data_IF_458116142135
#
_entry.id   IF_458116142135
#
_cell.length_a   1.000
_cell.length_b   1.000
_cell.length_c   1.000
_cell.angle_alpha   90.00
_cell.angle_beta   90.00
_cell.angle_gamma   90.00
#
_symmetry.space_group_name_H-M   'P 1'
#
loop_
_entity.id
_entity.type
_entity.pdbx_description
1 polymer ?
#
# COMPACT_ATOMS: atom_id res chain seq x y z
N UNK A 1 7.39 -23.94 15.46
CA UNK A 1 7.80 -22.55 14.73
C UNK A 1 6.60 -21.21 14.79
N UNK A 2 7.03 -20.39 15.68
CA UNK A 2 6.18 -19.16 15.85
C UNK A 2 5.66 -17.95 14.64
N UNK A 3 4.58 -18.02 14.70
CA UNK A 3 4.13 -16.56 13.77
C UNK A 3 4.63 -15.63 14.45
N UNK A 4 5.61 -14.13 14.02
CA UNK A 4 5.37 -12.74 15.09
C UNK A 4 4.46 -12.05 14.29
N UNK A 5 2.67 -11.68 14.38
CA UNK A 5 2.71 -10.41 13.73
C UNK A 5 2.99 -9.38 13.88
N UNK A 6 3.96 -8.33 12.81
CA UNK A 6 3.85 -6.82 13.59
C UNK A 6 3.21 -6.04 12.69
N UNK A 7 2.00 -5.84 12.94
CA UNK A 7 1.11 -5.18 12.39
C UNK A 7 1.46 -3.30 12.46
N UNK A 8 2.06 -3.05 11.48
CA UNK A 8 2.36 -1.51 11.04
C UNK A 8 1.28 -0.78 9.84
N UNK A 9 0.56 -0.07 10.48
CA UNK A 9 -0.23 0.45 9.68
C UNK A 9 0.30 1.84 9.40
N UNK A 10 1.07 1.92 7.68
CA UNK A 10 1.07 3.24 6.83
C UNK A 10 0.03 3.20 6.06
N UNK A 11 -0.72 3.70 5.94
CA UNK A 11 -1.57 4.39 5.50
C UNK A 11 -1.38 5.48 4.59
N UNK A 12 -0.76 5.26 2.86
CA UNK A 12 -0.40 6.48 2.60
C UNK A 12 -1.44 6.49 1.57
N UNK A 13 -1.83 8.22 0.82
CA UNK A 13 -2.50 8.45 0.15
C UNK A 13 -2.00 8.79 -1.23
N UNK A 14 -1.59 8.22 -2.42
CA UNK A 14 -0.98 8.94 -3.45
C UNK A 14 -2.19 9.71 -4.31
N UNK A 15 -2.01 10.88 -4.07
CA UNK A 15 -2.98 12.23 -4.90
C UNK A 15 -2.36 12.30 -6.68
N UNK A 16 -2.50 11.49 -7.18
CA UNK A 16 -2.50 11.86 -8.78
C UNK A 16 -2.87 12.81 -9.03
N UNK A 17 -2.60 14.15 -9.11
CA UNK A 17 -3.01 15.47 -9.53
C UNK A 17 -2.22 15.13 -11.13
N UNK A 18 -3.46 14.79 -12.09
CA UNK A 18 -3.82 15.42 -13.74
C UNK A 18 -3.45 16.80 -13.76
N UNK A 19 -2.38 17.95 -13.64
CA UNK A 19 -2.28 19.30 -14.03
C UNK A 19 -2.86 19.42 -15.43
N UNK A 20 -3.87 20.13 -16.39
CA UNK A 20 -4.28 20.70 -17.37
C UNK A 20 -3.47 22.06 -16.98
N UNK A 21 -2.19 21.88 -18.18
CA UNK A 21 -2.00 23.59 -18.28
C UNK A 21 -2.67 24.29 -19.44
N UNK A 22 -3.50 25.30 -18.33
CA UNK A 22 -3.59 26.27 -19.23
C UNK A 22 -2.34 27.69 -18.93
N UNK A 23 -2.61 28.24 -20.29
CA UNK A 23 -1.49 28.97 -20.92
C UNK A 23 -1.45 30.56 -20.21
N UNK A 24 -0.56 31.11 -19.49
CA UNK A 24 -0.47 32.33 -19.02
C UNK A 24 -0.30 33.08 -20.41
N UNK A 25 -1.67 34.15 -20.06
CA UNK A 25 -1.38 35.31 -20.99
C UNK A 25 -1.91 36.43 -19.84
N UNK A 26 -0.53 37.78 -19.65
CA UNK A 26 -0.59 38.79 -18.93
C UNK A 26 -1.12 40.27 -19.17
N UNK A 27 -2.18 40.55 -18.85
CA UNK A 27 -2.02 41.86 -19.24
C UNK A 27 -2.47 42.76 -17.97
N UNK A 28 -1.63 43.76 -17.56
CA UNK A 28 -1.92 44.65 -16.61
C UNK A 28 -2.86 45.37 -16.69
N UNK A 29 -3.76 46.10 -15.72
CA UNK A 29 -4.43 47.09 -15.52
C UNK A 29 -4.83 47.66 -14.43
N UNK A 30 -4.70 49.22 -13.79
CA UNK A 30 -4.37 49.49 -12.34
C UNK A 30 -6.13 49.77 -11.79
N UNK A 31 -6.43 49.35 -10.41
CA UNK A 31 -6.90 50.04 -9.95
C UNK A 31 -8.66 50.59 -9.88
N UNK A 32 -9.18 50.06 -8.92
CA UNK A 32 -9.89 51.21 -7.88
C UNK A 32 -10.60 50.58 -6.71
N UNK A 33 -10.26 51.30 -5.31
CA UNK A 33 -10.57 50.72 -4.07
C UNK A 33 -12.21 50.78 -3.64
N UNK A 34 -12.91 50.34 -3.39
CA UNK A 34 -13.82 50.02 -2.36
C UNK A 34 -14.06 49.40 -1.04
N UNK A 35 -14.08 49.64 0.00
CA UNK A 35 -14.03 48.94 1.15
C UNK A 35 -15.00 48.14 1.23
N UNK A 36 -15.50 46.89 1.54
CA UNK A 36 -16.58 46.15 2.11
C UNK A 36 -16.20 45.03 2.88
N UNK A 37 -16.46 45.40 4.20
CA UNK A 37 -15.64 44.77 5.34
C UNK A 37 -16.81 43.67 5.57
N UNK A 38 -16.27 42.66 5.07
CA UNK A 38 -16.96 41.06 5.57
C UNK A 38 -15.97 40.21 5.79
N UNK A 39 -15.90 40.08 7.40
CA UNK A 39 -14.65 39.27 7.99
C UNK A 39 -15.33 37.48 7.87
N UNK A 40 -14.91 37.28 7.02
CA UNK A 40 -14.80 35.62 6.56
C UNK A 40 -13.47 35.66 6.98
N UNK A 41 -13.18 34.81 8.28
CA UNK A 41 -12.28 34.12 8.73
C UNK A 41 -11.64 33.58 7.55
N UNK A 42 -10.86 33.69 6.82
CA UNK A 42 -10.01 33.07 5.53
C UNK A 42 -8.84 31.81 6.35
N UNK A 43 -9.09 30.47 6.56
CA UNK A 43 -8.25 30.05 7.28
C UNK A 43 -7.16 29.93 5.87
N UNK A 44 -5.54 30.25 6.55
CA UNK A 44 -4.65 30.38 5.56
C UNK A 44 -4.31 29.11 4.61
N UNK A 45 -3.89 29.27 3.78
CA UNK A 45 -3.70 28.02 3.29
C UNK A 45 -2.34 26.77 3.39
N UNK A 46 -1.92 27.57 4.69
CA UNK A 46 -0.62 26.25 5.32
C UNK A 46 -1.59 25.86 6.11
N UNK A 47 -3.05 26.18 7.19
CA UNK A 47 -3.77 25.46 7.63
C UNK A 47 -4.56 24.31 7.20
N UNK A 48 -5.25 24.79 6.50
CA UNK A 48 -6.04 23.97 5.00
C UNK A 48 -4.86 22.32 4.57
N UNK A 49 -3.25 22.98 4.30
CA UNK A 49 -2.35 21.92 3.52
C UNK A 49 -2.28 21.27 4.69
N UNK A 50 -2.22 21.71 5.78
CA UNK A 50 -1.80 20.93 7.09
C UNK A 50 -2.71 19.99 7.50
N UNK A 51 -4.32 20.27 7.61
CA UNK A 51 -5.35 19.17 7.79
C UNK A 51 -5.91 18.33 6.75
N UNK A 52 -4.93 18.41 5.36
CA UNK A 52 -4.92 17.41 4.34
C UNK A 52 -3.93 16.85 4.23
N UNK A 53 -2.86 16.74 5.20
CA UNK A 53 -1.56 16.01 5.43
C UNK A 53 -1.98 15.04 6.23
N UNK A 54 -2.65 15.53 7.46
CA UNK A 54 -3.19 15.23 8.57
C UNK A 54 -4.35 13.94 8.37
N UNK A 55 -5.09 14.26 7.36
CA UNK A 55 -6.56 13.45 6.85
C UNK A 55 -5.74 12.10 6.21
N UNK A 56 -4.64 12.20 5.54
CA UNK A 56 -4.10 11.12 4.61
C UNK A 56 -2.97 10.07 5.41
N UNK A 57 -2.47 10.31 6.75
CA UNK A 57 -1.44 9.41 7.04
C UNK A 57 -1.75 8.83 8.33
N UNK A 58 -3.03 9.01 9.13
CA UNK A 58 -3.63 8.10 10.19
C UNK A 58 -5.00 7.97 10.33
N UNK A 59 -5.58 7.19 9.23
CA UNK A 59 -6.90 7.19 9.23
C UNK A 59 -7.05 5.81 10.10
N UNK A 60 -8.42 5.55 11.11
CA UNK A 60 -8.32 4.64 11.53
C UNK A 60 -8.95 3.19 10.83
N UNK A 61 -8.21 2.33 11.16
CA UNK A 61 -8.46 1.05 10.02
C UNK A 61 -9.77 0.07 10.47
N UNK A 62 -10.57 -0.18 10.08
CA UNK A 62 -11.49 -1.02 10.78
C UNK A 62 -11.04 -2.01 11.54
N UNK A 63 -11.47 -2.42 12.56
CA UNK A 63 -11.23 -3.73 13.58
C UNK A 63 -11.25 -4.97 12.54
N UNK A 64 -12.32 -5.03 11.72
CA UNK A 64 -12.25 -6.56 11.38
C UNK A 64 -11.50 -6.25 10.29
N UNK A 65 -11.19 -5.05 9.76
CA UNK A 65 -10.66 -5.05 8.65
C UNK A 65 -8.49 -5.56 8.59
N UNK A 66 -8.43 -4.85 9.93
CA UNK A 66 -7.33 -5.26 10.81
C UNK A 66 -7.26 -7.23 10.84
N UNK A 67 -8.05 -7.93 11.83
CA UNK A 67 -8.23 -9.04 12.00
C UNK A 67 -7.92 -9.76 10.49
N UNK A 68 -9.13 -9.37 9.56
CA UNK A 68 -8.91 -9.81 8.62
C UNK A 68 -7.90 -10.11 7.27
N UNK A 69 -6.55 -8.78 7.90
CA UNK A 69 -5.11 -8.85 7.34
C UNK A 69 -4.11 -9.39 7.93
N UNK A 70 -4.74 -9.80 9.27
CA UNK A 70 -3.58 -10.77 9.77
C UNK A 70 -3.55 -11.88 9.66
N UNK A 71 -5.21 -12.51 9.76
CA UNK A 71 -5.33 -14.07 9.43
C UNK A 71 -4.91 -13.88 7.32
N UNK A 72 -5.27 -13.18 6.70
CA UNK A 72 -4.39 -13.27 5.77
C UNK A 72 -3.18 -13.63 5.43
N UNK A 73 -2.02 -13.00 6.33
CA UNK A 73 -0.99 -13.11 6.33
C UNK A 73 -0.49 -14.32 6.82
N UNK A 74 -1.20 -14.93 7.93
CA UNK A 74 -1.01 -16.09 8.92
C UNK A 74 -1.22 -17.52 7.60
N UNK A 75 -2.27 -17.20 7.06
CA UNK A 75 -2.87 -18.16 5.99
C UNK A 75 -1.51 -18.37 4.83
N UNK A 76 -1.00 -17.15 3.99
CA UNK A 76 0.16 -17.05 3.42
C UNK A 76 1.16 -17.60 3.84
N UNK A 77 1.63 -17.61 5.24
CA UNK A 77 2.90 -17.63 6.11
C UNK A 77 2.66 -19.02 6.38
N UNK A 78 1.58 -19.79 6.51
CA UNK A 78 1.40 -21.19 6.45
C UNK A 78 1.48 -22.18 5.44
N UNK A 79 1.11 -21.58 4.59
CA UNK A 79 1.28 -22.24 2.84
C UNK A 79 2.97 -22.35 2.39
N UNK A 80 3.29 -21.38 2.98
CA UNK A 80 5.29 -21.43 2.73
C UNK A 80 5.81 -22.42 3.72
N UNK A 81 5.23 -22.56 5.04
CA UNK A 81 6.08 -22.78 6.25
C UNK A 81 7.00 -24.02 5.96
N UNK A 82 7.04 -24.97 5.04
CA UNK A 82 7.59 -26.17 4.55
C UNK A 82 8.90 -25.82 3.60
N UNK A 83 8.51 -24.52 2.87
CA UNK A 83 9.73 -24.10 2.01
C UNK A 83 10.36 -22.77 2.79
N UNK A 84 9.82 -22.67 4.17
CA UNK A 84 10.79 -21.33 5.03
C UNK A 84 11.78 -22.23 5.61
N UNK A 85 10.90 -23.95 6.67
CA UNK A 85 11.35 -24.85 7.30
C UNK A 85 12.56 -25.26 6.61
N UNK A 86 12.81 -25.63 4.90
CA UNK A 86 13.47 -26.14 4.54
C UNK A 86 14.94 -25.26 3.61
N UNK A 87 14.55 -23.75 3.83
CA UNK A 87 15.27 -23.36 3.40
C UNK A 87 16.73 -22.50 4.24
N UNK A 88 18.13 -22.62 4.15
CA UNK A 88 19.05 -22.17 4.27
C UNK A 88 18.94 -20.65 4.78
N UNK A 89 18.99 -20.44 5.99
CA UNK A 89 18.80 -19.10 6.69
C UNK A 89 19.52 -18.58 7.18
N UNK A 90 21.41 -19.17 6.84
CA UNK A 90 22.57 -19.00 6.77
C UNK A 90 23.01 -18.60 8.34
N UNK A 91 24.42 -18.58 8.51
CA UNK A 91 24.68 -17.94 10.37
C UNK A 91 24.59 -16.64 10.77
N UNK A 92 23.74 -16.20 10.14
CA UNK A 92 23.42 -13.86 10.32
C UNK A 92 22.69 -14.21 11.66
N UNK A 93 22.66 -13.10 12.24
CA UNK A 93 21.43 -12.84 13.16
C UNK A 93 20.06 -12.16 12.37
N UNK A 94 20.56 -11.80 11.07
CA UNK A 94 19.01 -11.47 10.18
C UNK A 94 19.13 -12.62 8.96
N UNK A 95 18.10 -13.41 9.03
CA UNK A 95 17.63 -14.59 7.74
C UNK A 95 17.69 -13.40 6.60
N UNK A 96 18.24 -13.96 5.31
CA UNK A 96 18.34 -13.60 3.81
C UNK A 96 18.07 -14.35 3.44
N UNK A 97 17.30 -14.93 2.77
CA UNK A 97 16.59 -16.33 2.07
C UNK A 97 17.47 -16.19 0.06
N UNK A 98 17.99 -17.24 -0.05
CA UNK A 98 18.28 -16.88 -1.91
C UNK A 98 16.89 -16.82 -2.69
N UNK A 99 17.25 -16.10 -3.68
CA UNK A 99 15.97 -15.18 -4.43
C UNK A 99 15.65 -16.58 -5.17
N UNK A 100 16.00 -18.29 -5.29
CA UNK A 100 15.25 -19.07 -5.81
C UNK A 100 14.64 -19.68 -4.40
N UNK A 101 14.68 -19.75 -3.33
CA UNK A 101 13.64 -19.74 -2.20
C UNK A 101 12.80 -19.15 -2.30
N UNK A 102 12.50 -17.61 -2.17
CA UNK A 102 11.76 -16.85 -2.39
C UNK A 102 10.69 -17.18 -3.88
N UNK A 103 11.61 -17.07 -4.97
CA UNK A 103 10.44 -17.21 -5.59
C UNK A 103 9.86 -19.08 -5.85
N UNK A 104 10.20 -19.75 -4.84
CA UNK A 104 9.60 -21.00 -4.86
C UNK A 104 8.39 -20.69 -3.70
N UNK A 105 8.84 -19.79 -3.23
CA UNK A 105 7.58 -19.19 -1.76
C UNK A 105 6.53 -18.48 -2.71
N UNK A 106 6.63 -17.48 -3.59
CA UNK A 106 5.98 -16.75 -4.82
C UNK A 106 4.81 -17.62 -5.45
N UNK A 107 5.84 -18.84 -5.85
CA UNK A 107 4.89 -19.93 -6.69
C UNK A 107 3.69 -20.29 -5.97
N UNK A 108 3.98 -20.66 -4.86
CA UNK A 108 3.21 -21.43 -3.93
C UNK A 108 2.29 -20.30 -3.26
N UNK A 109 2.33 -19.17 -3.29
CA UNK A 109 1.40 -18.24 -2.95
C UNK A 109 0.30 -17.83 -4.21
N UNK A 110 1.17 -17.93 -5.61
CA UNK A 110 0.19 -18.00 -6.63
C UNK A 110 -0.69 -18.87 -6.79
N UNK A 111 -0.57 -19.64 -6.57
CA UNK A 111 -1.47 -21.04 -6.23
C UNK A 111 -2.94 -20.58 -5.68
N UNK A 112 -3.39 -19.62 -5.18
CA UNK A 112 -3.99 -19.15 -4.47
C UNK A 112 -5.06 -17.84 -5.52
N UNK A 113 -4.58 -17.51 -6.72
CA UNK A 113 -5.00 -16.85 -7.63
C UNK A 113 -4.34 -15.30 -7.31
N UNK A 114 -3.68 -15.05 -6.12
CA UNK A 114 -4.04 -13.71 -5.65
C UNK A 114 -2.41 -13.23 -6.15
N UNK A 115 -2.36 -11.62 -6.58
CA UNK A 115 -1.28 -11.00 -6.90
C UNK A 115 -0.24 -11.17 -5.96
N UNK A 116 1.04 -11.46 -6.32
CA UNK A 116 2.14 -11.89 -5.63
C UNK A 116 3.62 -10.97 -6.01
N UNK A 117 3.99 -10.38 -4.79
CA UNK A 117 5.13 -9.48 -5.22
C UNK A 117 6.42 -10.02 -4.71
N UNK A 118 7.44 -9.82 -4.58
CA UNK A 118 8.66 -10.21 -4.12
C UNK A 118 10.02 -8.55 -4.58
N UNK A 119 10.77 -8.60 -2.81
CA UNK A 119 11.66 -8.07 -3.24
C UNK A 119 12.85 -8.27 -4.25
N UNK A 120 13.01 -9.64 -4.80
CA UNK A 120 13.92 -9.85 -5.66
C UNK A 120 13.87 -8.63 -6.70
N UNK A 121 14.94 -8.38 -7.07
CA UNK A 121 15.64 -7.28 -8.31
C UNK A 121 14.95 -8.00 -9.28
N UNK A 122 13.91 -7.40 -10.08
CA UNK A 122 13.92 -7.69 -11.86
C UNK A 122 13.05 -8.45 -11.63
N UNK A 123 12.42 -9.42 -10.56
CA UNK A 123 11.38 -10.01 -9.96
C UNK A 123 9.85 -9.37 -11.40
N UNK A 124 9.42 -10.49 -11.28
CA UNK A 124 7.80 -10.10 -11.94
C UNK A 124 6.85 -10.67 -10.70
N UNK A 125 5.72 -9.73 -11.07
CA UNK A 125 4.74 -9.75 -10.15
C UNK A 125 3.88 -11.43 -10.61
N UNK A 126 3.58 -12.11 -9.83
CA UNK A 126 2.55 -13.20 -10.27
C UNK A 126 1.16 -13.06 -10.11
N UNK A 127 0.61 -13.07 -10.81
CA UNK A 127 -0.85 -13.27 -11.06
C UNK A 127 -2.01 -11.57 -11.08
N UNK A 128 -0.89 -10.80 -11.84
CA UNK A 128 -0.77 -9.10 -11.94
C UNK A 128 -1.98 -8.99 -12.65
N UNK A 129 -3.11 -9.53 -13.44
CA UNK A 129 -4.17 -9.36 -14.01
C UNK A 129 -4.65 -8.92 -13.73
N UNK A 130 -4.99 -9.33 -12.02
CA UNK A 130 -5.94 -8.65 -10.87
C UNK A 130 -5.65 -7.40 -10.46
N UNK A 131 -4.87 -6.94 -10.65
CA UNK A 131 -3.78 -5.74 -10.35
C UNK A 131 -3.91 -4.64 -11.43
N UNK A 132 -4.00 -5.14 -12.79
CA UNK A 132 -4.47 -4.52 -13.96
C UNK A 132 -5.76 -4.10 -14.14
N UNK A 133 -6.68 -5.15 -13.87
CA UNK A 133 -8.10 -5.12 -13.86
C UNK A 133 -8.38 -4.17 -13.12
N UNK A 134 -8.11 -3.91 -11.91
CA UNK A 134 -8.63 -3.43 -10.77
C UNK A 134 -8.14 -1.30 -11.13
N UNK A 135 -6.85 -1.46 -11.38
CA UNK A 135 -6.26 0.09 -12.35
C UNK A 135 -7.04 0.54 -13.17
N UNK A 136 -7.28 -0.54 -13.88
CA UNK A 136 -8.30 -0.37 -15.27
C UNK A 136 -9.42 0.67 -14.80
N UNK A 137 -10.35 -0.60 -14.16
CA UNK A 137 -11.47 0.29 -13.24
C UNK A 137 -11.25 1.50 -12.19
N UNK A 138 -10.33 1.56 -11.55
CA UNK A 138 -9.92 3.23 -11.06
C UNK A 138 -9.69 3.93 -12.26
N UNK A 139 -9.56 3.92 -13.11
CA UNK A 139 -9.43 4.64 -14.17
C UNK A 139 -10.39 5.29 -14.87
N UNK A 140 -11.56 4.46 -14.76
CA UNK A 140 -12.60 4.75 -15.45
C UNK A 140 -13.59 5.15 -13.71
N UNK A 141 -13.48 5.15 -12.85
CA UNK A 141 -13.81 6.17 -11.70
C UNK A 141 -14.34 5.07 -11.20
N UNK A 142 -14.47 3.69 -11.28
CA UNK A 142 -15.12 2.50 -10.67
C UNK A 142 -14.44 2.58 -8.59
N UNK A 143 -15.13 2.31 -8.19
CA UNK A 143 -14.59 2.08 -6.78
C UNK A 143 -14.54 0.45 -6.90
N UNK A 144 -13.71 0.09 -6.03
CA UNK A 144 -12.90 -1.38 -5.74
C UNK A 144 -11.58 -1.46 -4.89
N UNK A 145 -11.63 -2.51 -4.52
CA UNK A 145 -9.93 -3.21 -3.78
C UNK A 145 -9.32 -4.18 -4.70
N UNK A 146 -7.88 -4.41 -4.31
CA UNK A 146 -6.66 -5.54 -4.84
C UNK A 146 -6.18 -5.79 -3.55
N UNK A 147 -6.10 -6.87 -3.40
CA UNK A 147 -4.79 -7.43 -1.90
C UNK A 147 -3.94 -8.22 -2.93
N UNK A 148 -2.77 -7.34 -2.77
CA UNK A 148 -1.01 -7.70 -2.76
C UNK A 148 -0.68 -8.85 -1.86
N UNK A 149 0.04 -9.54 -2.15
CA UNK A 149 1.07 -10.32 -1.25
C UNK A 149 2.76 -9.62 -1.59
N UNK A 150 3.19 -9.47 -0.55
CA UNK A 150 4.79 -9.33 -0.82
C UNK A 150 5.19 -10.71 -0.02
N UNK A 151 6.60 -10.89 -0.76
CA UNK A 151 7.49 -11.78 -0.27
C UNK A 151 9.00 -11.26 0.10
N UNK A 152 9.11 -11.02 1.39
CA UNK A 152 10.29 -10.31 1.85
C UNK A 152 11.69 -11.00 2.07
N UNK A 153 12.57 -10.34 1.43
CA UNK A 153 14.15 -11.45 1.63
C UNK A 153 14.11 -12.62 3.02
N UNK A 154 13.69 -11.95 4.18
CA UNK A 154 13.22 -12.63 5.33
C UNK A 154 12.73 -13.98 5.46
N UNK A 155 11.90 -13.70 4.13
CA UNK A 155 10.72 -15.00 3.75
C UNK A 155 8.88 -14.48 4.29
N UNK A 156 9.34 -13.52 5.06
CA UNK A 156 8.27 -12.90 5.75
C UNK A 156 6.97 -12.41 4.98
N UNK A 157 5.62 -12.65 5.28
CA UNK A 157 4.42 -12.28 3.93
C UNK A 157 4.32 -10.99 4.23
N UNK A 158 4.42 -9.98 3.61
CA UNK A 158 3.46 -8.65 3.76
C UNK A 158 1.73 -8.92 3.01
N UNK A 159 0.63 -8.26 3.24
CA UNK A 159 -0.27 -8.20 2.55
C UNK A 159 -0.65 -6.47 2.62
N UNK A 160 -0.71 -6.03 1.17
CA UNK A 160 -1.37 -4.48 1.23
C UNK A 160 -2.71 -4.55 0.14
N UNK A 161 -3.45 -4.27 0.89
CA UNK A 161 -5.13 -3.76 0.43
C UNK A 161 -4.81 -2.84 -0.54
N UNK A 162 -4.75 -2.61 -1.21
CA UNK A 162 -5.27 -0.85 -2.29
C UNK A 162 -7.05 -1.03 -2.14
N UNK A 163 -7.24 0.02 -1.73
CA UNK A 163 -8.79 0.19 -1.94
C UNK A 163 -9.38 1.92 -2.65
N UNK A 164 -9.60 1.89 -3.41
CA UNK A 164 -10.42 2.68 -4.52
C UNK A 164 -11.84 3.58 -3.91
N UNK A 165 -12.27 4.56 -3.80
CA UNK A 165 -13.39 4.66 -3.00
C UNK A 165 -14.26 5.38 -4.02
N UNK A 166 -13.74 5.58 -5.34
CA UNK A 166 -13.92 6.28 -6.72
C UNK A 166 -13.59 7.85 -6.73
N UNK A 167 -12.33 8.07 -5.97
CA UNK A 167 -11.98 9.56 -5.84
C UNK A 167 -10.37 9.41 -5.17
N UNK A 168 -10.51 8.69 -4.39
CA UNK A 168 -9.14 8.95 -3.50
C UNK A 168 -9.27 7.27 -2.93
N UNK A 169 -7.41 7.06 -2.90
CA UNK A 169 -7.03 5.54 -3.40
C UNK A 169 -6.25 5.36 -1.79
N UNK A 170 -6.67 4.15 -0.61
CA UNK A 170 -6.26 4.17 0.67
C UNK A 170 -5.54 2.65 0.56
N UNK A 171 -4.23 2.62 1.20
CA UNK A 171 -3.72 1.00 1.72
C UNK A 171 -3.64 0.90 2.89
N UNK A 172 -3.73 -0.25 3.18
CA UNK A 172 -4.54 -1.40 4.28
C UNK A 172 -3.13 -2.00 3.96
N UNK A 173 -1.95 -2.30 5.38
CA UNK A 173 -0.80 -2.62 5.12
C UNK A 173 -0.81 -3.76 6.13
N UNK A 174 -0.22 -5.01 6.19
CA UNK A 174 0.02 -5.73 7.42
C UNK A 174 1.16 -6.50 7.11
N UNK A 175 2.10 -6.46 8.08
CA UNK A 175 3.26 -7.45 7.80
C UNK A 175 3.36 -9.35 8.91
N UNK A 176 3.70 -10.05 8.50
CA UNK A 176 3.85 -11.54 8.80
C UNK A 176 5.49 -11.31 9.61
N UNK A 177 5.75 -11.95 10.26
CA UNK A 177 7.73 -12.43 10.25
C UNK A 177 7.73 -13.60 10.79
N UNK A 178 8.31 -14.54 10.67
CA UNK A 178 9.01 -15.35 11.13
C UNK A 178 9.87 -15.63 12.78
N UNK A 179 9.33 -16.09 13.70
CA UNK A 179 9.84 -15.72 15.09
C UNK A 179 10.53 -17.13 15.44
N UNK A 180 11.67 -17.50 15.18
CA UNK A 180 12.63 -18.54 15.63
C UNK A 180 12.98 -18.58 16.89
N UNK A 181 11.96 -18.19 17.71
CA UNK A 181 12.06 -18.66 19.20
C UNK A 181 11.98 -20.07 19.36
#
# INVERSE_FOLDING_TARGET
MNILLITAFLIGCCVCACGKEDSITSETLEKDTEEVSSTEETKSAEEEATEQWEKGYNLPVDEQEAVEAENDCIEMMERISDIYGDADKGAASNVVLEDETIFKMQKKIMETGCPVATLVLYSNMGNYENVDKFLNECMDGKSGAVVIYEIYDDGGVGRMKFIFDGTDMYIVSTRGVWNDN
#
